data_IF_223092734000
#
_entry.id   IF_223092734000
#
_cell.length_a   1.000
_cell.length_b   1.000
_cell.length_c   1.000
_cell.angle_alpha   90.00
_cell.angle_beta   90.00
_cell.angle_gamma   90.00
#
_symmetry.space_group_name_H-M   'P 1'
#
loop_
_entity.id
_entity.type
_entity.pdbx_description
1 polymer ?
#
# COMPACT_ATOMS: atom_id res chain seq x y z
N UNK A 1 -12.68 -17.69 -2.97
CA UNK A 1 -14.48 -17.98 -2.73
C UNK A 1 -15.04 -16.49 -3.17
N UNK A 2 -14.00 -15.30 -3.34
CA UNK A 2 -14.93 -14.25 -4.17
C UNK A 2 -14.92 -14.37 -5.22
N UNK A 3 -13.99 -15.52 -6.15
CA UNK A 3 -14.33 -15.78 -7.47
C UNK A 3 -16.23 -16.22 -7.83
N UNK A 4 -16.80 -16.94 -6.84
CA UNK A 4 -17.36 -17.16 -7.01
C UNK A 4 -18.72 -16.80 -7.31
N UNK A 5 -18.70 -15.69 -6.39
CA UNK A 5 -19.52 -13.99 -5.92
C UNK A 5 -19.37 -13.56 -7.45
N UNK A 6 -18.13 -13.25 -7.63
CA UNK A 6 -17.46 -12.77 -9.36
C UNK A 6 -18.59 -13.51 -10.32
N UNK A 7 -18.40 -14.30 -10.42
CA UNK A 7 -18.90 -14.97 -11.48
C UNK A 7 -20.58 -15.15 -11.57
N UNK A 8 -21.30 -15.14 -10.22
CA UNK A 8 -23.04 -15.42 -9.74
C UNK A 8 -23.67 -14.00 -10.46
N UNK A 9 -22.82 -12.26 -9.67
CA UNK A 9 -22.92 -11.71 -10.77
C UNK A 9 -22.83 -11.05 -12.19
N UNK A 10 -21.84 -11.61 -12.71
CA UNK A 10 -21.61 -11.10 -13.98
C UNK A 10 -22.37 -11.98 -14.63
N UNK A 11 -23.24 -13.34 -14.51
CA UNK A 11 -24.09 -14.10 -15.20
C UNK A 11 -25.47 -13.94 -15.13
N UNK A 12 -25.80 -13.10 -13.51
CA UNK A 12 -27.13 -12.23 -13.37
C UNK A 12 -27.01 -11.32 -14.32
N UNK A 13 -26.04 -10.45 -15.02
CA UNK A 13 -25.67 -9.31 -15.74
C UNK A 13 -26.02 -9.12 -17.23
N UNK A 14 -25.27 -10.50 -17.14
CA UNK A 14 -24.90 -11.03 -18.92
C UNK A 14 -25.69 -11.52 -18.98
N UNK A 15 -26.85 -12.08 -18.64
CA UNK A 15 -28.06 -12.98 -19.26
C UNK A 15 -27.34 -14.63 -19.20
N UNK A 16 -26.47 -14.80 -18.40
CA UNK A 16 -26.26 -16.41 -18.20
C UNK A 16 -25.13 -17.29 -19.51
N UNK A 17 -24.02 -16.11 -20.20
CA UNK A 17 -23.16 -16.40 -21.07
C UNK A 17 -22.14 -17.53 -20.12
N UNK A 18 -22.25 -18.75 -19.63
CA UNK A 18 -21.68 -19.31 -18.60
C UNK A 18 -20.04 -19.86 -19.02
N UNK A 19 -20.29 -19.91 -20.77
CA UNK A 19 -18.99 -20.56 -21.73
C UNK A 19 -17.97 -18.90 -21.59
N UNK A 20 -18.74 -17.94 -21.85
CA UNK A 20 -17.57 -16.91 -22.04
C UNK A 20 -17.08 -16.56 -20.37
N UNK A 21 -17.38 -16.90 -19.48
CA UNK A 21 -16.84 -17.13 -18.10
C UNK A 21 -15.97 -18.16 -17.84
N UNK A 22 -16.25 -19.73 -18.18
CA UNK A 22 -15.45 -20.41 -18.08
C UNK A 22 -14.16 -19.91 -18.66
N UNK A 23 -14.06 -19.57 -19.74
CA UNK A 23 -12.66 -19.41 -21.06
C UNK A 23 -11.99 -18.27 -20.08
N UNK A 24 -12.67 -16.98 -19.66
CA UNK A 24 -12.09 -15.94 -18.92
C UNK A 24 -11.36 -16.67 -17.46
N UNK A 25 -11.93 -17.03 -16.89
CA UNK A 25 -11.56 -18.39 -15.68
C UNK A 25 -10.04 -18.94 -16.44
N UNK A 26 -10.17 -19.67 -17.27
CA UNK A 26 -9.05 -20.48 -18.21
C UNK A 26 -7.62 -19.54 -18.67
N UNK A 27 -8.79 -18.29 -19.29
CA UNK A 27 -7.06 -17.64 -19.93
C UNK A 27 -6.72 -16.46 -18.53
N UNK A 28 -7.09 -16.51 -17.56
CA UNK A 28 -6.65 -15.86 -16.52
C UNK A 28 -5.68 -16.03 -16.44
N UNK A 29 -4.05 -15.32 -16.47
CA UNK A 29 -2.44 -15.46 -16.23
C UNK A 29 -2.24 -15.34 -14.61
N UNK A 30 -2.76 -15.64 -13.98
CA UNK A 30 -2.82 -15.22 -12.48
C UNK A 30 -3.43 -14.22 -11.83
N UNK A 31 -4.16 -13.19 -12.77
CA UNK A 31 -5.02 -11.78 -12.55
C UNK A 31 -6.33 -12.24 -12.00
N UNK A 32 -7.02 -11.58 -11.24
CA UNK A 32 -8.09 -11.58 -10.73
C UNK A 32 -9.01 -11.61 -11.17
N UNK A 33 -10.12 -12.83 -10.78
CA UNK A 33 -11.40 -12.92 -11.75
C UNK A 33 -11.91 -11.33 -11.85
N UNK A 34 -11.86 -10.58 -11.13
CA UNK A 34 -12.46 -9.25 -10.79
C UNK A 34 -11.26 -8.39 -12.30
N UNK A 35 -10.24 -8.33 -12.19
CA UNK A 35 -9.80 -7.27 -13.35
C UNK A 35 -9.83 -7.98 -14.55
N UNK A 36 -10.28 -9.07 -14.72
CA UNK A 36 -10.21 -10.05 -15.97
C UNK A 36 -11.73 -9.53 -16.53
N UNK A 37 -12.63 -9.95 -15.58
CA UNK A 37 -13.85 -8.71 -16.11
C UNK A 37 -13.86 -7.69 -16.37
N UNK A 38 -13.04 -6.96 -15.61
CA UNK A 38 -13.26 -5.37 -15.72
C UNK A 38 -12.59 -5.48 -17.44
N UNK A 39 -11.04 -6.23 -17.43
CA UNK A 39 -10.37 -5.59 -18.93
C UNK A 39 -11.28 -5.99 -19.97
N UNK A 40 -11.92 -6.92 -19.83
CA UNK A 40 -12.75 -8.06 -21.18
C UNK A 40 -14.00 -6.72 -21.20
N UNK A 41 -14.28 -5.36 -20.42
CA UNK A 41 -15.50 -4.89 -20.92
C UNK A 41 -16.59 -4.91 -20.50
N UNK A 42 -17.02 -5.89 -19.27
CA UNK A 42 -18.24 -6.42 -19.04
C UNK A 42 -18.78 -5.98 -18.06
N UNK A 43 -17.89 -5.39 -17.21
CA UNK A 43 -18.63 -4.20 -15.87
C UNK A 43 -17.55 -3.27 -15.98
N UNK A 44 -17.71 -2.28 -15.43
CA UNK A 44 -16.60 -1.12 -14.80
C UNK A 44 -16.28 -1.58 -13.56
N UNK A 45 -15.20 -1.83 -12.83
CA UNK A 45 -14.51 -1.94 -11.69
C UNK A 45 -15.26 -1.59 -10.91
N UNK A 46 -15.93 0.05 -10.97
CA UNK A 46 -16.85 0.42 -9.70
C UNK A 46 -18.36 -0.80 -9.35
N UNK A 47 -19.06 -0.65 -10.76
CA UNK A 47 -20.14 -1.34 -10.83
C UNK A 47 -20.19 -3.10 -10.09
N UNK A 48 -18.78 -3.64 -10.35
CA UNK A 48 -18.28 -4.76 -10.21
C UNK A 48 -18.68 -4.90 -8.55
N UNK A 49 -17.56 -3.77 -8.14
CA UNK A 49 -17.30 -4.04 -6.64
C UNK A 49 -18.43 -3.42 -6.03
N UNK A 50 -19.08 -2.57 -6.24
CA UNK A 50 -20.72 -2.15 -5.46
C UNK A 50 -21.09 -3.29 -5.38
N UNK A 51 -21.62 -4.54 -6.54
CA UNK A 51 -22.41 -4.99 -6.27
C UNK A 51 -21.81 -6.76 -5.79
N UNK A 52 -20.45 -6.79 -5.84
CA UNK A 52 -19.59 -7.53 -4.44
C UNK A 52 -19.98 -6.97 -3.19
N UNK A 53 -19.78 -5.93 -2.95
CA UNK A 53 -20.51 -5.25 -1.43
C UNK A 53 -21.32 -5.38 -0.85
N UNK A 54 -22.74 -5.08 -1.96
CA UNK A 54 -24.19 -5.94 -1.64
C UNK A 54 -24.09 -6.33 -1.70
N UNK A 55 -23.51 -8.18 -2.26
CA UNK A 55 -23.50 -9.44 -1.66
C UNK A 55 -23.13 -9.83 -0.61
N UNK A 56 -22.15 -8.89 -0.17
CA UNK A 56 -21.62 -9.84 0.87
C UNK A 56 -22.00 -8.69 2.07
N UNK A 57 -22.75 -7.86 2.16
CA UNK A 57 -23.22 -6.95 3.03
C UNK A 57 -22.11 -5.75 3.57
N UNK A 58 -20.51 -6.04 2.93
CA UNK A 58 -19.52 -5.00 3.24
C UNK A 58 -20.08 -4.13 2.26
N UNK A 59 -19.68 -2.42 2.98
CA UNK A 59 -19.54 -1.01 1.98
C UNK A 59 -18.36 -1.45 1.12
N UNK A 60 -18.69 -0.47 0.17
CA UNK A 60 -17.49 -0.49 -0.84
C UNK A 60 -17.14 1.00 -0.71
N UNK A 61 -15.40 1.38 -0.64
CA UNK A 61 -15.44 2.49 -0.72
C UNK A 61 -14.25 2.64 -1.99
N UNK A 62 -14.87 3.71 -2.68
CA UNK A 62 -14.33 4.25 -3.67
C UNK A 62 -12.88 4.92 -3.99
N UNK A 63 -12.75 5.98 -2.82
CA UNK A 63 -11.94 6.56 -2.47
C UNK A 63 -11.52 6.75 -1.36
N UNK A 64 -10.31 5.69 -0.58
CA UNK A 64 -10.09 5.91 0.82
C UNK A 64 -9.79 7.25 1.62
N UNK A 65 -9.29 8.26 0.95
CA UNK A 65 -8.66 9.18 1.21
C UNK A 65 -9.85 9.99 1.98
N UNK A 66 -11.12 10.12 1.22
CA UNK A 66 -12.31 10.75 2.00
C UNK A 66 -12.61 10.44 3.22
N UNK A 67 -12.18 9.11 3.65
CA UNK A 67 -13.08 8.28 4.81
C UNK A 67 -11.58 8.87 6.05
N UNK A 68 -10.94 9.53 5.84
CA UNK A 68 -9.69 10.02 6.90
C UNK A 68 -8.83 8.83 7.66
N UNK A 69 -7.66 8.36 6.92
CA UNK A 69 -6.86 7.83 6.92
C UNK A 69 -5.88 8.03 8.21
N UNK A 70 -5.97 7.05 8.53
CA UNK A 70 -5.41 7.66 10.35
C UNK A 70 -3.99 7.23 10.33
N UNK A 71 -2.36 8.08 10.15
CA UNK A 71 -1.52 7.85 10.11
C UNK A 71 -0.42 6.67 11.02
N UNK A 72 -1.80 7.35 11.98
CA UNK A 72 -0.38 6.01 13.12
C UNK A 72 -1.06 4.84 13.63
N UNK A 73 -1.94 4.35 12.59
CA UNK A 73 -2.60 3.07 12.35
C UNK A 73 -1.48 2.38 11.74
N UNK A 74 -1.45 3.29 10.16
CA UNK A 74 -0.74 2.57 9.14
C UNK A 74 0.57 2.33 9.66
N UNK A 75 1.31 3.50 10.31
CA UNK A 75 2.81 3.25 10.57
C UNK A 75 2.97 2.00 11.50
N UNK A 76 2.41 1.53 12.08
CA UNK A 76 2.08 0.01 13.39
C UNK A 76 2.11 -1.02 12.16
N UNK A 77 1.78 -1.39 11.43
CA UNK A 77 1.57 -2.30 10.36
C UNK A 77 3.11 -2.45 9.54
N UNK A 78 3.22 -3.62 9.37
CA UNK A 78 4.26 -3.32 8.28
C UNK A 78 3.57 -3.22 6.55
N UNK A 79 4.60 -2.95 6.05
CA UNK A 79 4.36 -2.51 4.37
C UNK A 79 3.82 -3.78 4.05
N UNK A 80 4.76 -4.79 4.33
CA UNK A 80 5.07 -6.01 3.41
C UNK A 80 4.19 -6.79 3.67
N UNK A 81 3.29 -6.58 5.34
CA UNK A 81 1.78 -7.10 5.77
C UNK A 81 0.93 -6.44 4.46
N UNK A 82 0.83 -5.09 4.59
CA UNK A 82 -0.50 -4.37 3.49
C UNK A 82 -0.43 -4.66 2.27
N UNK A 83 1.30 -4.85 1.90
CA UNK A 83 0.91 -4.99 0.43
C UNK A 83 0.53 -6.61 -0.39
N UNK A 84 0.89 -7.78 0.79
CA UNK A 84 0.76 -8.99 0.51
C UNK A 84 -0.27 -9.25 0.77
N UNK A 85 -1.00 -8.64 1.51
CA UNK A 85 -2.55 -9.13 1.65
C UNK A 85 -3.75 -8.34 1.30
N UNK A 86 -2.89 -7.15 0.76
CA UNK A 86 -3.86 -6.12 0.28
C UNK A 86 -4.59 -5.67 1.10
N UNK A 87 -4.20 -4.82 2.12
CA UNK A 87 -5.04 -4.37 3.68
C UNK A 87 -4.75 -3.47 3.63
N UNK A 88 -5.38 -2.28 4.04
CA UNK A 88 -5.05 -1.11 4.90
C UNK A 88 -5.67 -0.74 5.83
N UNK A 89 -5.27 -0.47 7.08
CA UNK A 89 -6.47 0.06 8.12
C UNK A 89 -6.33 2.09 7.82
N UNK A 90 -7.56 1.96 7.91
CA UNK A 90 -8.12 3.20 8.01
C UNK A 90 -8.50 3.83 9.27
N UNK A 91 -9.14 3.45 10.17
CA UNK A 91 -9.20 4.67 11.39
C UNK A 91 -9.63 3.34 12.54
N UNK A 92 -9.79 3.53 13.47
CA UNK A 92 -10.08 3.06 15.12
C UNK A 92 -10.83 4.06 15.86
N UNK A 93 -12.42 3.85 15.96
CA UNK A 93 -13.25 4.47 16.92
C UNK A 93 -13.68 3.32 18.13
N UNK A 94 -13.71 3.95 19.37
CA UNK A 94 -14.46 3.04 20.31
C UNK A 94 -13.68 1.12 20.31
N UNK A 95 -12.46 1.65 19.81
CA UNK A 95 -11.64 0.17 19.66
C UNK A 95 -12.07 -1.07 19.08
N UNK A 96 -12.65 -0.60 17.87
CA UNK A 96 -13.65 -0.86 16.49
C UNK A 96 -12.48 -0.25 15.53
N UNK A 97 -11.65 -1.34 14.42
CA UNK A 97 -10.52 -0.73 13.45
C UNK A 97 -11.69 -1.20 12.07
N UNK A 98 -11.76 -0.26 11.76
CA UNK A 98 -11.97 -0.39 10.17
C UNK A 98 -10.57 -0.45 9.32
N UNK A 99 -10.56 -1.52 8.74
CA UNK A 99 -9.83 -2.10 7.65
C UNK A 99 -10.29 -2.16 6.30
N UNK A 100 -9.55 -1.18 5.42
CA UNK A 100 -9.88 -1.42 3.88
C UNK A 100 -9.19 -2.84 3.42
N UNK A 101 -9.89 -3.60 2.51
CA UNK A 101 -9.28 -5.18 1.70
C UNK A 101 -10.04 -5.19 0.45
N UNK A 102 -8.94 -5.52 -0.58
CA UNK A 102 -9.63 -6.49 -1.69
C UNK A 102 -9.93 -7.13 -1.69
N UNK A 103 -9.95 -8.25 -1.07
CA UNK A 103 -10.65 -10.09 -0.51
C UNK A 103 -10.88 -9.56 0.88
N UNK A 104 -12.36 -9.24 0.95
CA UNK A 104 -13.43 -9.07 2.48
C UNK A 104 -13.48 -10.29 3.17
N UNK A 105 -13.28 -11.50 2.16
CA UNK A 105 -13.48 -12.98 2.62
C UNK A 105 -12.33 -13.52 2.86
N UNK A 106 -10.85 -12.91 2.87
CA UNK A 106 -9.76 -13.46 3.23
C UNK A 106 -9.66 -13.13 5.13
N UNK A 107 -9.56 -13.87 5.76
CA UNK A 107 -10.32 -13.12 7.14
C UNK A 107 -8.85 -13.48 7.73
N UNK A 108 -8.31 -14.49 7.55
CA UNK A 108 -7.00 -14.73 8.37
C UNK A 108 -6.01 -13.20 8.72
N UNK A 109 -5.50 -12.46 7.86
CA UNK A 109 -4.64 -11.75 7.60
C UNK A 109 -5.67 -10.36 8.29
N UNK A 110 -7.09 -10.32 8.48
CA UNK A 110 -7.80 -9.43 9.03
C UNK A 110 -7.51 -9.94 10.52
N UNK A 111 -7.56 -11.05 10.99
CA UNK A 111 -7.34 -11.39 12.55
C UNK A 111 -5.83 -10.98 12.90
N UNK A 112 -5.09 -11.41 11.87
CA UNK A 112 -3.62 -10.80 12.20
C UNK A 112 -3.42 -9.23 12.50
N UNK A 113 -3.90 -8.73 11.31
CA UNK A 113 -4.37 -6.99 11.59
C UNK A 113 -4.87 -6.55 12.95
N UNK A 114 -5.62 -7.44 13.16
CA UNK A 114 -6.47 -7.22 14.74
C UNK A 114 -5.62 -7.27 15.83
N UNK A 115 -4.80 -8.36 16.01
CA UNK A 115 -3.86 -8.52 16.57
C UNK A 115 -2.41 -7.33 16.83
N UNK A 116 -2.06 -7.10 15.43
CA UNK A 116 -1.38 -6.00 15.37
C UNK A 116 -1.10 -4.83 16.48
N UNK A 117 -2.53 -4.20 15.82
CA UNK A 117 -3.17 -3.34 16.04
C UNK A 117 -3.78 -3.43 17.84
N UNK A 118 -4.26 -4.46 18.03
CA UNK A 118 -4.41 -4.61 19.90
C UNK A 118 -5.84 -4.10 19.41
N UNK A 119 -7.15 -4.53 18.43
CA UNK A 119 -7.89 -4.30 18.66
C UNK A 119 -9.09 -4.94 19.01
N UNK A 120 -10.45 -4.92 19.40
CA UNK A 120 -10.94 -5.53 19.81
C UNK A 120 -12.21 -6.42 18.93
N UNK A 121 -12.25 -5.57 18.13
CA UNK A 121 -13.48 -6.09 16.76
C UNK A 121 -12.85 -4.71 15.60
N UNK A 122 -13.08 -5.73 14.15
CA UNK A 122 -12.80 -5.38 13.12
C UNK A 122 -13.90 -4.95 12.21
N UNK A 123 -14.21 -3.96 11.67
CA UNK A 123 -14.66 -3.87 10.46
C UNK A 123 -14.52 -3.58 9.02
N UNK A 124 -14.67 -4.35 8.18
CA UNK A 124 -13.83 -4.53 6.89
C UNK A 124 -14.78 -3.21 5.78
N UNK A 125 -14.38 -2.76 5.22
CA UNK A 125 -14.60 -2.21 3.97
C UNK A 125 -13.83 -2.84 2.67
N UNK A 126 -14.57 -2.87 1.35
CA UNK A 126 -14.03 -3.40 0.22
C UNK A 126 -13.60 -1.86 -0.52
N UNK A 127 -12.33 -2.59 -0.93
CA UNK A 127 -11.80 -1.35 -1.90
C UNK A 127 -11.02 -2.18 -2.90
N UNK A 128 -10.69 -1.29 -4.02
CA UNK A 128 -9.84 -2.16 -4.97
C UNK A 128 -8.76 -2.06 -4.71
N UNK A 129 -8.09 -2.96 -5.34
CA UNK A 129 -6.07 -3.72 -4.95
C UNK A 129 -5.42 -1.62 -5.42
N UNK A 130 -5.86 -1.15 -6.42
CA UNK A 130 -5.38 0.08 -6.60
C UNK A 130 -5.82 1.15 -6.45
N UNK A 131 -6.55 1.40 -5.21
CA UNK A 131 -6.94 1.98 -4.27
C UNK A 131 -6.40 2.05 -2.78
N UNK A 132 -5.80 0.52 -2.52
CA UNK A 132 -5.42 0.17 -1.52
C UNK A 132 -4.07 0.15 -1.58
N UNK A 133 -3.13 -0.45 -2.64
CA UNK A 133 -1.67 0.56 -3.22
C UNK A 133 -1.80 1.72 -3.00
N UNK A 134 -2.46 2.90 -3.46
CA UNK A 134 -2.54 4.57 -3.43
C UNK A 134 -2.25 4.23 -2.21
N UNK A 135 -2.96 4.19 -1.19
CA UNK A 135 -3.67 4.41 0.67
C UNK A 135 -1.90 4.13 0.89
N UNK A 136 -1.58 2.41 0.15
CA UNK A 136 0.03 2.56 1.43
C UNK A 136 0.99 3.13 0.68
N UNK A 137 0.97 3.58 -0.82
CA UNK A 137 2.14 4.39 -1.12
C UNK A 137 2.58 5.52 -0.74
N UNK A 138 1.39 6.42 -0.70
CA UNK A 138 0.79 7.70 -0.02
C UNK A 138 1.44 7.63 1.50
N UNK A 139 1.71 6.65 2.60
CA UNK A 139 1.99 6.43 4.13
C UNK A 139 3.43 6.05 4.01
N UNK A 140 3.97 5.32 3.10
CA UNK A 140 4.98 4.63 2.85
C UNK A 140 6.08 5.28 2.31
N UNK A 141 5.80 5.91 1.09
CA UNK A 141 6.31 6.87 0.13
C UNK A 141 6.53 8.42 1.08
N UNK A 142 7.57 8.77 1.57
CA UNK A 142 7.67 10.17 2.74
C UNK A 142 7.79 10.87 1.25
N UNK A 143 6.52 11.45 1.60
CA UNK A 143 6.48 13.73 1.20
C UNK A 143 6.32 14.16 2.73
N UNK A 144 7.05 13.41 3.46
CA UNK A 144 6.96 14.33 5.05
C UNK A 144 7.45 14.27 5.95
N UNK A 145 8.90 13.00 5.24
CA UNK A 145 10.26 13.25 6.29
C UNK A 145 11.28 12.89 4.84
N UNK A 146 11.10 14.36 3.98
CA UNK A 146 11.81 14.02 2.94
C UNK A 146 13.29 14.03 3.33
N UNK A 147 14.31 13.46 2.72
CA UNK A 147 16.09 13.57 2.55
C UNK A 147 15.83 15.45 2.44
N UNK A 148 15.26 15.90 1.62
CA UNK A 148 15.65 17.35 1.53
C UNK A 148 14.79 18.48 2.89
N UNK A 149 13.81 18.04 4.08
CA UNK A 149 13.59 18.54 4.79
C UNK A 149 14.57 17.88 6.49
N UNK A 150 15.64 16.94 5.61
CA UNK A 150 16.79 16.30 6.86
C UNK A 150 18.22 17.14 6.35
N UNK A 151 18.15 17.61 5.69
CA UNK A 151 18.99 18.24 4.55
C UNK A 151 19.10 19.69 5.02
N UNK A 152 17.86 20.25 5.26
CA UNK A 152 17.56 21.47 5.60
C UNK A 152 17.31 21.64 7.36
N UNK A 153 17.68 20.62 7.55
CA UNK A 153 17.87 20.45 9.55
C UNK A 153 19.56 20.89 9.11
N UNK A 154 20.24 19.81 8.54
CA UNK A 154 21.81 20.17 8.06
C UNK A 154 21.74 22.02 7.91
N UNK A 155 23.19 22.45 8.12
CA UNK A 155 23.21 23.60 7.45
C UNK A 155 22.79 24.15 5.65
N UNK A 156 22.28 25.36 5.45
CA UNK A 156 21.46 24.83 4.35
C UNK A 156 22.55 24.76 3.27
N UNK A 157 23.97 25.23 3.54
CA UNK A 157 25.06 25.30 2.60
C UNK A 157 25.85 23.59 2.39
N UNK A 158 25.60 22.59 3.47
CA UNK A 158 25.87 21.21 2.91
C UNK A 158 24.59 20.36 2.50
N UNK A 159 23.73 21.11 2.32
CA UNK A 159 22.67 20.01 1.80
C UNK A 159 22.43 20.47 0.45
N UNK A 160 22.76 21.11 -0.24
CA UNK A 160 22.67 21.54 -1.79
C UNK A 160 24.20 20.66 -2.25
N UNK A 161 25.03 21.03 -1.80
CA UNK A 161 25.72 20.14 -2.37
C UNK A 161 26.40 18.43 -2.21
N UNK A 162 26.05 17.90 -0.94
CA UNK A 162 25.32 16.23 -0.94
C UNK A 162 24.13 16.38 -2.26
N UNK A 163 23.23 16.96 -2.86
CA UNK A 163 22.15 16.65 -3.48
C UNK A 163 22.77 16.53 -4.58
N UNK A 164 23.74 17.59 -5.32
CA UNK A 164 24.80 17.50 -6.42
C UNK A 164 25.52 16.54 -6.60
N UNK A 165 26.23 15.84 -5.50
CA UNK A 165 27.28 14.69 -5.64
C UNK A 165 26.56 13.51 -5.74
N UNK A 166 25.71 13.49 -5.41
CA UNK A 166 24.66 12.09 -5.26
C UNK A 166 23.76 12.09 -6.86
N UNK A 167 23.54 13.22 -7.44
CA UNK A 167 23.24 12.98 -8.93
C UNK A 167 24.51 13.27 -9.66
N UNK A 168 25.71 13.45 -9.35
CA UNK A 168 26.83 12.98 -10.31
C UNK A 168 27.11 11.67 -10.45
N UNK A 169 26.94 10.66 -9.07
CA UNK A 169 26.67 9.40 -9.61
C UNK A 169 25.80 8.76 -9.76
N UNK A 170 25.39 9.45 -10.67
CA UNK A 170 24.03 8.44 -11.29
C UNK A 170 24.29 7.18 -12.19
N UNK A 171 25.70 6.90 -13.26
CA UNK A 171 26.38 5.51 -13.50
C UNK A 171 26.13 4.44 -12.59
N UNK A 172 25.99 4.92 -11.18
CA UNK A 172 25.35 3.45 -9.96
C UNK A 172 24.05 3.37 -9.58
N UNK A 173 23.55 4.24 -9.80
CA UNK A 173 21.80 4.79 -9.36
C UNK A 173 20.83 4.57 -10.59
N UNK A 174 21.24 3.39 -11.53
CA UNK A 174 20.05 2.82 -12.32
C UNK A 174 19.31 1.69 -11.88
N UNK A 175 18.26 2.32 -10.79
CA UNK A 175 17.18 1.56 -10.61
C UNK A 175 15.95 2.50 -9.49
N UNK A 176 15.05 3.31 -10.89
CA UNK A 176 13.63 3.97 -10.57
C UNK A 176 12.74 3.18 -9.56
N UNK A 177 13.40 2.46 -8.27
CA UNK A 177 12.51 1.91 -7.19
C UNK A 177 13.22 1.52 -6.45
N UNK A 178 14.36 2.33 -5.78
CA UNK A 178 15.04 1.94 -4.30
C UNK A 178 14.04 2.42 -3.42
N UNK A 179 14.13 1.52 -2.33
CA UNK A 179 13.26 1.69 -0.69
C UNK A 179 14.34 2.97 -0.16
N UNK A 180 13.66 3.98 0.45
CA UNK A 180 13.88 4.54 1.03
C UNK A 180 15.55 4.99 2.27
N UNK A 181 15.22 3.22 2.87
CA UNK A 181 16.22 2.81 3.72
C UNK A 181 17.45 2.51 3.01
N UNK A 182 17.65 2.80 1.73
CA UNK A 182 18.42 2.26 0.64
C UNK A 182 19.30 3.47 0.41
N UNK A 183 18.34 4.41 -0.08
CA UNK A 183 18.90 5.67 -0.30
C UNK A 183 19.40 6.71 1.17
N UNK A 184 18.85 6.35 2.12
CA UNK A 184 19.30 6.57 3.92
C UNK A 184 21.02 6.06 4.14
N UNK A 185 21.18 4.79 4.00
CA UNK A 185 22.57 4.12 3.59
C UNK A 185 23.30 4.88 2.69
N UNK A 186 23.38 5.09 1.63
CA UNK A 186 23.66 5.75 0.34
C UNK A 186 24.23 7.18 1.18
N UNK A 187 23.08 8.25 1.64
CA UNK A 187 23.67 9.12 1.96
C UNK A 187 24.54 9.27 3.41
N UNK A 188 24.46 8.48 4.49
CA UNK A 188 25.27 8.12 5.69
C UNK A 188 26.85 7.74 5.09
N UNK A 189 26.95 6.75 3.92
CA UNK A 189 28.33 6.44 3.39
C UNK A 189 28.72 7.75 2.39
N UNK A 190 28.08 8.67 1.76
CA UNK A 190 28.55 9.76 1.07
C UNK A 190 29.21 10.73 1.73
N UNK A 191 28.42 10.70 2.90
CA UNK A 191 29.37 12.18 3.99
C UNK A 191 30.41 11.74 4.56
N UNK A 192 30.01 10.18 4.77
CA UNK A 192 31.54 9.71 5.28
C UNK A 192 32.68 9.81 4.45
N UNK A 193 32.10 9.65 3.61
CA UNK A 193 33.70 9.48 2.57
C UNK A 193 33.67 11.45 2.07
N UNK A 194 33.06 12.43 2.41
CA UNK A 194 32.82 13.83 2.05
C UNK A 194 33.96 14.14 3.18
N UNK A 195 33.37 13.60 4.06
CA UNK A 195 34.16 14.15 5.69
C UNK A 195 35.57 13.27 5.71
N UNK A 196 36.09 12.26 5.19
CA UNK A 196 37.05 11.24 5.27
C UNK A 196 37.10 10.29 6.95
N UNK A 197 35.48 10.34 6.88
CA UNK A 197 35.46 9.75 8.26
C UNK A 197 35.93 8.20 8.00
N UNK A 198 36.55 7.65 9.21
CA UNK A 198 37.02 6.10 9.36
C UNK A 198 36.13 5.23 9.46
N UNK A 199 34.89 5.84 10.40
CA UNK A 199 34.19 5.07 11.09
C UNK A 199 32.58 6.38 11.19
N UNK A 200 31.58 5.11 11.09
CA UNK A 200 30.64 5.71 10.81
C UNK A 200 29.89 5.01 12.26
N UNK A 201 29.34 5.98 13.03
CA UNK A 201 28.57 5.37 14.39
C UNK A 201 27.45 5.54 14.48
N UNK A 202 26.17 4.64 14.82
CA UNK A 202 25.23 5.13 14.99
C UNK A 202 24.52 4.89 16.17
N UNK A 203 24.03 5.43 17.27
CA UNK A 203 23.18 5.35 18.49
C UNK A 203 22.05 5.94 18.38
N UNK A 204 20.82 4.57 18.01
CA UNK A 204 19.55 5.33 17.95
C UNK A 204 19.09 5.54 19.56
N UNK A 205 18.62 6.74 19.85
CA UNK A 205 17.96 7.31 21.11
C UNK A 205 16.42 7.45 20.69
N UNK A 206 15.96 7.39 21.92
CA UNK A 206 14.16 7.49 21.69
C UNK A 206 13.48 8.71 20.92
N UNK A 207 14.32 9.42 20.61
CA UNK A 207 13.63 10.78 19.81
C UNK A 207 14.76 10.88 18.25
N UNK A 208 16.02 10.48 18.26
CA UNK A 208 17.21 11.41 17.80
C UNK A 208 17.81 9.98 17.05
N UNK A 209 18.64 10.48 15.65
CA UNK A 209 19.62 9.32 15.72
C UNK A 209 20.88 10.17 15.69
N UNK A 210 22.39 9.99 16.00
CA UNK A 210 23.53 10.41 16.44
C UNK A 210 24.37 9.58 15.89
#
# INVERSE_FOLDING_TARGET
MLDRIVAEIVRQKRGGDAGALEELRRKRNGTSLCAAVVQNGWMTEEELLSAVGARLNVPYWPDLDRHGLDPSLVSRVPISFSRKHRIVPVKMEGGVLTAAAADPLNLEPLDDLRLILGCRDIRVVLASEREIGRAINRFYEPGSDTPEEMIQSLDAVEGEEILHGLEETEDLLDAGDEAPVIRLVNLILFQAVKERASDIHIEPFQKELK
#
